data_IF_197974808294
#
_entry.id   IF_197974808294
#
_cell.length_a   1.000
_cell.length_b   1.000
_cell.length_c   1.000
_cell.angle_alpha   90.00
_cell.angle_beta   90.00
_cell.angle_gamma   90.00
#
_symmetry.space_group_name_H-M   'P 1'
#
loop_
_entity.id
_entity.type
_entity.pdbx_description
1 polymer ?
#
# COMPACT_ATOMS: atom_id res chain seq x y z
N UNK A 1 -2.04 -6.10 4.66
CA UNK A 1 -1.22 -6.00 3.51
C UNK A 1 0.11 -6.79 3.92
N UNK A 2 0.49 -7.11 2.45
CA UNK A 2 1.83 -8.20 2.00
C UNK A 2 2.49 -6.80 1.36
N UNK A 3 3.34 -5.89 1.91
CA UNK A 3 4.35 -4.83 1.03
C UNK A 3 5.68 -5.41 0.74
N UNK A 4 6.08 -6.05 -0.21
CA UNK A 4 7.47 -6.46 -0.35
C UNK A 4 8.55 -4.71 -0.59
N UNK A 5 9.62 -4.77 0.40
CA UNK A 5 10.80 -4.12 0.24
C UNK A 5 11.51 -4.28 -1.67
N UNK A 6 11.06 -3.05 -2.46
CA UNK A 6 11.88 -2.71 -3.43
C UNK A 6 12.14 -3.91 -4.31
N UNK A 7 11.15 -4.74 -5.41
CA UNK A 7 11.54 -5.18 -6.75
C UNK A 7 10.72 -4.69 -8.05
N UNK A 8 10.79 -5.03 -8.83
CA UNK A 8 10.45 -5.40 -10.26
C UNK A 8 8.52 -6.01 -9.74
N UNK A 9 7.74 -5.45 -8.80
CA UNK A 9 6.32 -5.72 -8.24
C UNK A 9 4.93 -6.38 -9.51
N UNK A 10 4.70 -7.28 -9.19
CA UNK A 10 3.47 -8.03 -10.22
C UNK A 10 2.77 -7.05 -9.86
N UNK A 11 1.77 -6.64 -10.84
CA UNK A 11 0.35 -5.57 -10.49
C UNK A 11 -0.49 -6.34 -9.23
N UNK A 12 -1.19 -5.73 -8.94
CA UNK A 12 -2.21 -6.20 -7.66
C UNK A 12 -2.75 -7.20 -8.68
N UNK A 13 -3.31 -7.33 -9.81
CA UNK A 13 -4.29 -8.34 -10.40
C UNK A 13 -3.17 -9.67 -10.16
N UNK A 14 -1.92 -9.55 -10.91
CA UNK A 14 -1.07 -10.80 -10.91
C UNK A 14 -0.77 -11.41 -8.85
N UNK A 15 -0.92 -10.17 -8.26
CA UNK A 15 -0.11 -10.93 -7.00
C UNK A 15 -1.50 -11.77 -6.54
N UNK A 16 -2.49 -11.37 -7.04
CA UNK A 16 -4.26 -12.26 -6.34
C UNK A 16 -4.34 -13.01 -7.03
N UNK A 17 -3.46 -13.09 -7.80
CA UNK A 17 -3.65 -14.56 -8.83
C UNK A 17 -2.84 -15.65 -8.27
N UNK A 18 -1.60 -15.41 -8.25
CA UNK A 18 -0.30 -16.34 -7.49
C UNK A 18 -0.99 -16.43 -5.79
N UNK A 19 -1.48 -15.74 -5.27
CA UNK A 19 -2.18 -15.83 -3.94
C UNK A 19 -3.28 -16.83 -4.02
N UNK A 20 -3.73 -16.95 -4.56
CA UNK A 20 -4.98 -17.81 -5.01
C UNK A 20 -4.25 -19.29 -5.51
N UNK A 21 -3.63 -19.15 -6.14
CA UNK A 21 -2.43 -20.81 -6.53
C UNK A 21 -2.19 -20.92 -5.28
N UNK A 22 -1.09 -20.20 -4.68
CA UNK A 22 -0.76 -20.59 -3.30
C UNK A 22 -1.96 -21.11 -2.09
N UNK A 23 -2.93 -20.45 -2.34
CA UNK A 23 -4.03 -21.13 -1.09
C UNK A 23 -4.68 -22.28 -1.91
N UNK A 24 -5.16 -22.37 -3.32
CA UNK A 24 -5.44 -23.47 -3.28
C UNK A 24 -4.88 -24.84 -3.54
N UNK A 25 -3.00 -24.66 -3.76
CA UNK A 25 -2.50 -25.74 -2.66
C UNK A 25 -2.10 -26.25 -1.86
N UNK A 26 -2.85 -25.01 -0.67
CA UNK A 26 -2.57 -25.19 1.11
C UNK A 26 -1.33 -24.98 1.39
N UNK A 27 -0.80 -24.09 0.54
CA UNK A 27 0.50 -22.92 0.68
C UNK A 27 0.22 -22.17 2.15
N UNK A 28 -0.95 -21.09 1.60
CA UNK A 28 -0.82 -19.84 2.72
C UNK A 28 -2.34 -19.85 2.85
N UNK A 29 -2.55 -19.12 4.16
CA UNK A 29 -4.00 -18.85 4.27
C UNK A 29 -4.88 -18.29 3.58
N UNK A 30 -5.99 -17.88 3.30
CA UNK A 30 -7.31 -17.19 2.06
C UNK A 30 -6.69 -16.05 2.25
N UNK A 31 -6.18 -15.70 1.05
CA UNK A 31 -6.13 -14.27 0.87
C UNK A 31 -6.68 -12.85 0.50
N UNK A 32 -7.95 -12.97 0.82
CA UNK A 32 -8.91 -12.09 0.71
C UNK A 32 -9.06 -11.59 2.18
N UNK A 33 -8.36 -11.13 3.26
CA UNK A 33 -8.48 -10.79 4.35
C UNK A 33 -7.83 -9.64 4.37
N UNK A 34 -9.03 -8.46 5.31
CA UNK A 34 -8.18 -7.12 6.04
C UNK A 34 -8.01 -7.71 7.52
N UNK A 35 -8.07 -8.89 7.69
CA UNK A 35 -7.12 -9.32 9.05
C UNK A 35 -5.83 -9.55 9.12
N UNK A 36 -5.38 -8.58 10.34
CA UNK A 36 -3.76 -8.99 10.80
C UNK A 36 -3.20 -9.84 12.10
N UNK A 37 -4.22 -10.52 12.19
CA UNK A 37 -4.36 -11.41 13.66
C UNK A 37 -4.17 -13.10 12.97
N UNK A 38 -3.58 -13.25 14.17
CA UNK A 38 -2.49 -14.67 13.88
C UNK A 38 -3.29 -15.96 14.84
N UNK A 39 -3.71 -16.71 14.99
CA UNK A 39 -4.12 -18.14 15.50
C UNK A 39 -2.87 -18.54 16.53
N UNK A 40 -3.93 -18.93 18.09
CA UNK A 40 -2.66 -19.23 18.71
C UNK A 40 -1.54 -20.27 18.18
N UNK A 41 -2.22 -20.80 17.60
CA UNK A 41 -1.57 -22.12 16.81
C UNK A 41 -0.73 -21.84 15.98
N UNK A 42 -0.95 -21.01 15.04
CA UNK A 42 -0.13 -20.61 14.39
C UNK A 42 1.28 -19.49 14.96
N UNK A 43 1.12 -18.46 15.86
CA UNK A 43 1.88 -18.01 16.87
C UNK A 43 2.89 -18.88 17.29
N UNK A 44 2.25 -20.26 17.80
CA UNK A 44 2.69 -20.61 18.86
C UNK A 44 4.09 -22.11 18.09
N UNK A 45 2.93 -22.16 16.32
CA UNK A 45 4.37 -22.48 15.90
C UNK A 45 5.75 -22.26 15.00
N UNK A 46 5.42 -20.51 14.84
CA UNK A 46 5.88 -20.04 14.35
C UNK A 46 7.29 -19.52 15.55
N UNK A 47 6.79 -19.44 16.52
CA UNK A 47 8.02 -19.20 17.42
C UNK A 47 8.80 -20.46 18.10
N UNK A 48 8.07 -21.84 17.81
CA UNK A 48 8.92 -23.21 17.59
C UNK A 48 10.00 -23.22 16.81
N UNK A 49 9.28 -22.39 15.46
CA UNK A 49 10.26 -22.52 14.37
C UNK A 49 11.57 -21.84 14.58
N UNK A 50 11.11 -20.32 14.84
CA UNK A 50 12.44 -19.36 15.51
C UNK A 50 13.30 -19.96 16.47
N UNK A 51 13.00 -20.39 17.20
CA UNK A 51 13.87 -21.02 18.39
C UNK A 51 14.60 -21.94 17.87
N UNK A 52 14.38 -22.46 17.41
CA UNK A 52 15.02 -23.94 16.46
C UNK A 52 16.05 -23.36 15.22
N UNK A 53 14.87 -22.51 14.49
CA UNK A 53 16.67 -22.09 13.50
C UNK A 53 17.11 -20.93 13.77
N UNK A 54 16.61 -20.08 14.58
CA UNK A 54 18.03 -18.86 14.80
C UNK A 54 18.18 -18.56 16.56
N UNK A 55 17.07 -19.55 17.41
CA UNK A 55 18.32 -19.28 18.84
C UNK A 55 16.78 -18.50 19.78
N UNK A 56 17.30 -19.08 20.88
CA UNK A 56 16.39 -17.89 21.60
C UNK A 56 16.48 -16.41 21.49
N UNK A 57 17.43 -15.93 21.50
CA UNK A 57 17.82 -14.65 21.12
C UNK A 57 17.04 -13.99 20.00
N UNK A 58 16.28 -14.77 19.52
CA UNK A 58 15.58 -14.30 18.17
C UNK A 58 14.02 -14.45 18.74
N UNK A 59 13.71 -15.11 19.41
CA UNK A 59 12.12 -15.04 20.45
C UNK A 59 12.07 -13.81 20.84
N UNK A 60 10.64 -13.31 20.28
CA UNK A 60 10.27 -11.89 21.07
C UNK A 60 9.44 -12.59 22.44
N UNK A 61 9.80 -11.64 23.83
CA UNK A 61 10.06 -12.01 25.14
C UNK A 61 8.55 -12.79 25.10
N UNK A 62 7.68 -12.48 24.80
CA UNK A 62 5.90 -12.65 24.82
C UNK A 62 5.40 -13.14 23.50
N UNK A 63 4.42 -13.62 22.95
CA UNK A 63 4.04 -13.50 21.85
C UNK A 63 3.11 -12.36 21.15
N UNK A 64 3.81 -11.76 19.94
CA UNK A 64 3.21 -10.59 19.29
C UNK A 64 1.97 -10.88 18.90
N UNK A 65 0.77 -10.29 19.63
CA UNK A 65 -0.65 -9.84 18.57
C UNK A 65 -0.75 -9.10 17.70
N UNK A 66 -1.43 -9.06 16.90
CA UNK A 66 -1.69 -7.97 16.00
C UNK A 66 -3.25 -7.61 15.77
N UNK A 67 -3.42 -6.35 16.16
CA UNK A 67 -5.31 -6.39 15.68
C UNK A 67 -5.40 -5.25 14.43
N UNK A 68 -6.71 -5.66 14.09
CA UNK A 68 -7.03 -4.99 12.78
C UNK A 68 -7.64 -3.52 13.28
N UNK A 69 -7.57 -2.52 12.82
CA UNK A 69 -7.74 -1.28 13.19
C UNK A 69 -9.25 -1.18 12.77
N UNK A 70 -9.64 -1.40 11.77
CA UNK A 70 -11.08 -0.95 11.07
C UNK A 70 -12.48 -2.16 11.40
N UNK A 71 -12.95 -0.77 12.10
CA UNK A 71 -14.36 -1.44 12.80
C UNK A 71 -15.01 -2.42 12.16
N UNK A 72 -15.15 -2.22 10.51
CA UNK A 72 -15.96 -3.08 10.00
C UNK A 72 -15.47 -4.64 9.42
N UNK A 73 -14.06 -4.97 9.83
CA UNK A 73 -13.32 -5.91 9.66
C UNK A 73 -13.80 -7.24 9.56
N UNK A 74 -13.87 -7.61 8.89
CA UNK A 74 -14.20 -9.48 9.10
C UNK A 74 -13.38 -10.11 9.48
N UNK A 75 -13.73 -9.48 11.35
CA UNK A 75 -12.96 -10.35 12.21
C UNK A 75 -12.61 -12.26 12.50
N UNK A 76 -13.41 -12.63 11.48
CA UNK A 76 -13.82 -14.17 11.57
C UNK A 76 -12.56 -14.33 10.29
N UNK A 77 -11.83 -13.84 9.81
CA UNK A 77 -10.51 -14.16 9.64
C UNK A 77 -9.41 -14.14 9.88
N UNK A 78 -8.04 -14.80 9.41
CA UNK A 78 -6.74 -14.80 9.64
C UNK A 78 -6.27 -13.83 8.78
N UNK A 79 -5.00 -13.43 9.17
CA UNK A 79 -4.12 -12.62 8.30
C UNK A 79 -3.50 -13.42 7.18
N UNK A 80 -3.04 -13.19 5.96
CA UNK A 80 -2.19 -14.23 5.12
C UNK A 80 -0.87 -14.40 5.83
N UNK A 81 -0.57 -15.92 6.00
CA UNK A 81 0.89 -16.65 6.29
C UNK A 81 0.84 -17.64 5.42
N UNK A 82 2.27 -18.31 5.68
CA UNK A 82 2.02 -19.65 5.33
C UNK A 82 1.33 -20.41 6.01
N UNK A 83 0.82 -21.53 5.67
CA UNK A 83 -0.49 -22.74 6.38
C UNK A 83 0.54 -23.36 7.88
N UNK A 84 1.92 -23.42 7.22
CA UNK A 84 2.97 -24.03 8.06
C UNK A 84 4.41 -23.33 7.81
N UNK A 85 4.96 -23.15 9.11
CA UNK A 85 6.11 -22.20 9.19
C UNK A 85 7.18 -23.26 9.00
N UNK A 86 7.57 -24.67 8.68
CA UNK A 86 8.40 -25.69 8.42
C UNK A 86 8.35 -25.83 7.05
N UNK A 87 7.68 -25.33 6.17
CA UNK A 87 7.44 -24.97 4.80
C UNK A 87 8.16 -24.32 4.70
N UNK A 88 9.71 -24.05 5.01
CA UNK A 88 10.73 -22.97 4.08
C UNK A 88 10.73 -22.63 2.86
N UNK A 89 10.81 -21.63 2.05
CA UNK A 89 10.57 -21.19 1.13
C UNK A 89 11.54 -21.84 0.11
N UNK A 90 12.96 -22.04 0.49
CA UNK A 90 13.82 -22.68 -0.25
C UNK A 90 13.39 -24.26 -0.07
N UNK A 91 13.05 -25.00 0.49
CA UNK A 91 12.39 -26.35 0.14
C UNK A 91 11.56 -26.60 -0.60
N UNK A 92 10.51 -25.36 -1.15
CA UNK A 92 9.53 -25.36 -2.38
C UNK A 92 10.02 -24.87 -3.47
N UNK A 93 11.34 -24.29 -3.54
CA UNK A 93 11.73 -23.46 -4.64
C UNK A 93 11.58 -24.46 -5.45
N UNK A 94 12.29 -26.39 -5.92
CA UNK A 94 11.77 -26.82 -7.06
C UNK A 94 10.63 -27.15 -7.17
N UNK A 95 9.51 -26.82 -6.37
CA UNK A 95 7.99 -27.33 -6.55
C UNK A 95 7.21 -25.96 -7.35
N UNK A 96 7.75 -24.99 -6.99
CA UNK A 96 6.87 -23.26 -7.30
C UNK A 96 7.56 -23.11 -8.32
N UNK A 97 6.65 -22.16 -9.53
CA UNK A 97 7.12 -21.22 -10.40
C UNK A 97 7.73 -20.50 -9.74
N UNK A 98 9.02 -19.71 -10.74
CA UNK A 98 9.44 -18.18 -10.37
C UNK A 98 9.01 -17.51 -9.29
N UNK A 99 7.97 -17.09 -9.82
CA UNK A 99 6.83 -15.68 -9.82
C UNK A 99 6.31 -16.35 -8.18
N UNK A 100 5.48 -17.49 -8.23
CA UNK A 100 5.18 -18.30 -6.75
C UNK A 100 5.65 -18.27 -5.44
N UNK A 101 7.19 -18.67 -6.43
CA UNK A 101 7.87 -18.71 -5.51
C UNK A 101 8.56 -17.61 -4.45
N UNK A 102 8.69 -16.51 -5.05
CA UNK A 102 9.04 -14.97 -5.00
C UNK A 102 7.34 -14.69 -4.01
N UNK A 103 6.80 -14.83 -4.38
CA UNK A 103 5.95 -14.26 -3.27
C UNK A 103 5.35 -15.12 -1.87
N UNK A 104 5.61 -16.40 -2.23
CA UNK A 104 5.39 -17.76 -0.97
C UNK A 104 6.38 -16.55 0.08
N UNK A 105 7.72 -16.78 -0.60
CA UNK A 105 9.05 -16.36 0.51
C UNK A 105 9.02 -15.06 1.02
N UNK A 106 7.81 -14.20 0.28
CA UNK A 106 7.69 -13.23 0.92
C UNK A 106 6.92 -12.94 2.20
N UNK A 107 6.09 -13.94 1.75
CA UNK A 107 4.71 -14.34 2.89
C UNK A 107 5.45 -14.73 4.20
N UNK A 108 6.13 -15.91 3.50
CA UNK A 108 6.56 -16.58 4.62
C UNK A 108 7.35 -15.80 5.78
N UNK A 109 8.28 -15.00 5.48
CA UNK A 109 9.08 -14.40 5.65
C UNK A 109 8.75 -13.11 6.88
N UNK A 110 7.38 -12.99 5.95
CA UNK A 110 6.87 -11.22 6.82
C UNK A 110 6.32 -12.14 7.97
N UNK A 111 5.32 -13.13 7.76
CA UNK A 111 5.07 -13.99 8.88
C UNK A 111 5.60 -14.85 9.67
N UNK A 112 7.01 -15.06 9.86
CA UNK A 112 8.30 -15.57 11.15
C UNK A 112 8.46 -14.04 11.92
N UNK A 113 8.70 -13.45 10.47
CA UNK A 113 9.29 -11.50 11.47
C UNK A 113 8.55 -11.06 12.36
N UNK A 114 7.26 -11.58 12.21
CA UNK A 114 6.21 -10.53 13.00
C UNK A 114 6.15 -11.25 14.40
N UNK A 115 6.80 -12.38 14.80
CA UNK A 115 7.37 -12.94 16.04
C UNK A 115 8.66 -12.83 16.80
N UNK A 116 9.10 -12.39 16.05
CA UNK A 116 10.85 -12.23 16.14
C UNK A 116 10.85 -10.96 16.92
N UNK A 117 12.25 -10.31 17.85
CA UNK A 117 12.26 -9.57 17.83
C UNK A 117 12.52 -7.71 17.17
N UNK A 118 12.90 -6.81 17.89
CA UNK A 118 12.91 -5.88 17.29
C UNK A 118 14.96 -5.54 16.88
N UNK A 119 14.54 -4.80 15.80
CA UNK A 119 16.26 -4.79 15.54
C UNK A 119 16.52 -3.20 16.37
N UNK A 120 17.90 -3.72 17.01
CA UNK A 120 18.46 -2.82 17.90
C UNK A 120 19.40 -2.11 17.19
N UNK A 121 19.51 -0.82 17.10
CA UNK A 121 20.72 0.27 16.51
C UNK A 121 20.92 1.38 17.45
N UNK A 122 22.48 1.35 17.23
CA UNK A 122 23.05 2.44 17.82
C UNK A 122 23.03 4.07 17.27
N UNK A 123 22.09 5.03 17.66
CA UNK A 123 21.41 6.45 17.07
C UNK A 123 22.71 7.53 17.04
N UNK A 124 23.64 7.97 16.86
CA UNK A 124 24.77 9.29 17.09
C UNK A 124 24.27 10.27 16.50
N UNK A 125 24.35 11.31 17.02
CA UNK A 125 23.91 12.56 16.49
C UNK A 125 24.73 13.82 17.00
N UNK A 126 25.82 14.35 15.42
CA UNK A 126 26.64 15.34 16.19
C UNK A 126 26.20 16.26 15.88
N UNK A 127 26.23 17.22 16.90
CA UNK A 127 26.29 18.70 16.51
C UNK A 127 27.98 19.56 16.50
N UNK A 128 27.94 20.26 15.13
CA UNK A 128 29.36 20.86 15.34
C UNK A 128 29.25 21.96 15.10
N UNK A 129 29.63 23.40 15.86
CA UNK A 129 29.33 24.59 16.02
C UNK A 129 30.57 25.15 14.82
N UNK A 130 30.05 26.27 14.45
CA UNK A 130 31.35 26.60 13.37
C UNK A 130 31.12 27.84 13.73
N UNK A 131 31.62 28.73 14.17
CA UNK A 131 30.78 30.42 14.45
C UNK A 131 29.76 30.13 15.05
N UNK A 132 28.69 31.46 13.95
CA UNK A 132 27.18 30.64 14.42
C UNK A 132 26.57 29.97 13.80
N UNK A 133 27.21 29.07 13.17
CA UNK A 133 26.26 27.96 12.08
C UNK A 133 26.65 26.80 12.70
N UNK A 134 25.27 25.58 13.13
CA UNK A 134 25.20 24.42 13.56
C UNK A 134 25.23 23.42 12.45
N UNK A 135 26.47 22.19 12.28
CA UNK A 135 26.43 21.35 11.32
C UNK A 135 25.69 20.04 11.93
N UNK A 136 24.47 19.53 11.36
CA UNK A 136 24.18 18.26 11.87
C UNK A 136 24.73 16.68 11.48
N UNK A 137 25.60 15.88 11.97
CA UNK A 137 25.72 14.86 11.20
C UNK A 137 25.07 13.78 12.59
N UNK A 138 24.39 12.67 11.43
CA UNK A 138 23.73 11.53 12.07
C UNK A 138 24.18 10.59 11.22
N UNK A 139 24.15 9.55 12.34
CA UNK A 139 25.35 8.07 12.28
C UNK A 139 24.08 7.52 13.18
N UNK A 140 23.81 5.73 12.55
CA UNK A 140 23.29 4.94 12.54
C UNK A 140 23.58 3.41 12.09
N UNK A 141 24.02 2.55 13.45
CA UNK A 141 24.95 1.39 13.12
C UNK A 141 24.08 0.60 14.11
N UNK A 142 23.60 -0.88 12.92
CA UNK A 142 23.16 -2.23 13.30
C UNK A 142 24.01 -2.70 14.49
N UNK A 143 23.40 -2.95 15.84
CA UNK A 143 23.98 -3.58 17.14
C UNK A 143 23.25 -5.08 16.83
N UNK A 144 21.74 -5.27 16.42
CA UNK A 144 20.92 -6.10 16.65
C UNK A 144 20.05 -6.25 15.42
N UNK A 145 20.63 -7.42 14.67
CA UNK A 145 19.21 -7.33 13.61
C UNK A 145 18.05 -7.97 13.59
N UNK A 146 17.86 -9.02 14.73
CA UNK A 146 16.26 -9.13 15.23
C UNK A 146 15.32 -9.50 14.31
N UNK A 147 13.80 -9.12 14.06
CA UNK A 147 13.35 -9.52 12.73
C UNK A 147 13.83 -9.43 11.47
N UNK A 148 14.92 -8.10 11.07
CA UNK A 148 15.57 -7.95 9.82
C UNK A 148 16.46 -9.43 9.35
N UNK A 149 16.49 -9.61 10.07
CA UNK A 149 17.39 -11.26 9.98
C UNK A 149 16.82 -11.89 8.74
N UNK A 150 15.75 -12.15 8.82
CA UNK A 150 14.56 -12.88 7.80
C UNK A 150 13.71 -12.17 6.99
N UNK A 151 13.49 -10.49 7.34
CA UNK A 151 12.52 -9.78 6.80
C UNK A 151 13.43 -8.62 5.95
N UNK A 152 14.82 -8.24 5.58
CA UNK A 152 15.34 -7.84 5.48
C UNK A 152 14.88 -6.28 4.23
N UNK A 153 14.97 -4.83 5.06
CA UNK A 153 14.34 -4.14 4.45
C UNK A 153 15.67 -3.42 4.30
N UNK A 154 16.17 -2.22 3.13
CA UNK A 154 17.17 -1.27 3.20
C UNK A 154 16.90 0.05 4.37
N UNK A 155 17.94 -0.51 4.83
CA UNK A 155 18.55 0.27 5.83
C UNK A 155 20.01 1.08 5.72
N UNK A 156 20.04 2.32 5.52
CA UNK A 156 21.79 2.43 5.55
C UNK A 156 22.06 3.18 6.66
N UNK A 157 23.03 1.97 6.83
CA UNK A 157 24.03 2.18 8.46
C UNK A 157 24.87 3.33 7.87
N UNK A 158 25.36 4.77 8.76
CA UNK A 158 25.92 5.45 8.50
C UNK A 158 26.76 5.56 9.54
N UNK A 159 28.02 4.89 9.86
CA UNK A 159 28.72 4.73 10.93
C UNK A 159 29.56 6.51 10.93
N UNK A 160 29.48 7.23 12.53
CA UNK A 160 30.06 8.32 12.69
C UNK A 160 31.86 7.97 13.43
N UNK A 161 32.95 8.29 13.19
CA UNK A 161 33.73 8.58 14.08
C UNK A 161 33.69 8.90 15.46
N UNK A 162 34.34 8.09 16.62
CA UNK A 162 34.40 8.71 17.87
C UNK A 162 35.04 9.74 18.11
N UNK A 163 33.89 10.89 18.85
CA UNK A 163 34.43 12.13 18.91
C UNK A 163 34.05 12.47 20.24
N UNK A 164 35.32 13.35 21.13
CA UNK A 164 35.04 13.64 22.29
C UNK A 164 34.26 15.24 22.25
N UNK A 165 33.01 15.29 23.35
CA UNK A 165 32.32 16.67 23.48
C UNK A 165 33.71 17.39 23.36
N UNK A 166 33.51 18.64 22.74
CA UNK A 166 34.32 19.46 22.30
C UNK A 166 35.59 19.65 21.98
N UNK A 167 35.90 18.06 20.87
CA UNK A 167 36.90 17.92 20.10
C UNK A 167 36.72 19.09 19.39
N UNK A 168 38.20 19.63 18.77
CA UNK A 168 38.29 20.52 17.62
C UNK A 168 38.21 19.76 16.70
N UNK A 169 37.33 20.32 15.54
CA UNK A 169 37.53 19.11 13.88
C UNK A 169 38.12 20.50 12.84
N UNK A 170 38.90 19.91 12.18
CA UNK A 170 39.82 20.35 10.92
C UNK A 170 38.76 20.44 9.67
N UNK A 171 37.97 21.27 8.96
CA UNK A 171 37.02 21.62 7.98
C UNK A 171 38.26 21.15 6.86
N UNK A 172 37.77 19.86 6.43
CA UNK A 172 38.35 19.31 5.19
C UNK A 172 38.10 20.10 3.72
N UNK A 173 36.69 19.85 3.71
CA UNK A 173 35.92 20.47 2.67
C UNK A 173 34.34 21.12 2.57
N UNK A 174 33.83 22.13 1.86
CA UNK A 174 32.60 22.75 2.01
C UNK A 174 32.17 23.10 1.05
N UNK A 175 30.97 21.74 0.54
CA UNK A 175 30.32 21.72 -0.55
C UNK A 175 28.79 22.62 -0.62
N UNK A 176 28.91 23.57 -1.20
CA UNK A 176 27.55 24.09 -1.43
C UNK A 176 26.61 23.27 -2.63
N UNK A 177 25.35 22.99 -1.83
CA UNK A 177 24.12 22.12 -2.51
C UNK A 177 23.13 22.77 -2.60
N UNK A 178 22.50 23.15 -3.97
CA UNK A 178 20.89 23.68 -3.66
C UNK A 178 20.12 22.65 -4.20
N UNK A 179 19.00 22.22 -3.09
CA UNK A 179 18.04 21.91 -3.65
C UNK A 179 16.58 21.96 -3.95
N UNK A 180 15.73 21.60 -4.80
CA UNK A 180 14.63 22.29 -5.05
C UNK A 180 13.34 21.12 -4.51
N UNK A 181 12.04 22.16 -4.30
CA UNK A 181 11.16 21.10 -3.54
C UNK A 181 10.80 20.31 -4.94
N UNK A 182 9.92 19.12 -4.72
CA UNK A 182 9.54 18.33 -5.89
C UNK A 182 7.96 18.40 -5.37
N UNK A 183 7.40 18.12 -6.58
CA UNK A 183 5.97 18.11 -6.13
C UNK A 183 5.48 17.06 -5.63
N UNK A 184 4.30 16.45 -4.90
CA UNK A 184 3.70 15.25 -4.16
C UNK A 184 4.08 14.29 -5.01
N UNK A 185 4.57 13.14 -5.14
CA UNK A 185 4.87 12.14 -6.36
C UNK A 185 3.38 11.07 -6.00
N UNK A 186 3.20 10.86 -7.88
CA UNK A 186 2.04 10.30 -8.29
C UNK A 186 1.60 8.64 -7.87
N UNK A 187 0.69 8.43 -7.35
CA UNK A 187 0.40 6.84 -6.78
C UNK A 187 1.06 5.86 -7.98
N UNK A 188 1.77 4.99 -7.40
CA UNK A 188 1.43 3.20 -8.12
C UNK A 188 -0.17 2.72 -7.43
N UNK A 189 0.01 1.40 -7.94
CA UNK A 189 -0.90 0.98 -7.76
C UNK A 189 -0.46 0.49 -5.93
N UNK A 190 0.53 0.23 -5.07
CA UNK A 190 0.79 -0.40 -3.79
C UNK A 190 0.29 1.01 -3.12
N UNK A 191 0.68 2.40 -3.47
CA UNK A 191 0.43 3.32 -2.79
C UNK A 191 -1.03 3.78 -2.98
N UNK A 192 -1.74 3.53 -3.92
CA UNK A 192 -3.34 3.90 -3.73
C UNK A 192 -4.09 3.11 -3.47
N UNK A 193 -3.51 1.81 -3.79
CA UNK A 193 -4.32 0.67 -2.64
C UNK A 193 -4.62 1.12 -1.43
N UNK A 194 -3.37 1.61 -0.64
CA UNK A 194 -3.04 2.00 0.85
C UNK A 194 -3.36 3.17 0.88
N UNK A 195 -3.94 4.59 0.36
CA UNK A 195 -4.78 5.23 -0.30
C UNK A 195 -6.63 4.93 -0.02
N UNK A 196 -7.06 4.61 -0.65
CA UNK A 196 -7.90 3.48 -0.94
C UNK A 196 -8.78 2.81 0.82
N UNK A 197 -7.81 2.07 1.64
CA UNK A 197 -7.69 1.44 2.39
C UNK A 197 -8.08 2.93 3.65
N UNK A 198 -6.70 3.58 3.58
CA UNK A 198 -6.88 4.71 4.81
C UNK A 198 -8.73 5.77 4.39
N UNK A 199 -8.88 5.48 3.43
CA UNK A 199 -10.16 6.39 2.91
C UNK A 199 -11.18 4.87 3.22
N UNK A 200 -11.08 4.11 3.67
CA UNK A 200 -12.04 3.81 4.03
C UNK A 200 -12.96 2.80 2.52
N UNK A 201 -12.44 3.19 1.54
CA UNK A 201 -13.07 2.71 0.34
C UNK A 201 -12.41 1.64 -0.78
N UNK A 202 -13.22 0.39 -0.66
CA UNK A 202 -12.75 -0.58 -1.34
C UNK A 202 -12.48 -1.82 0.19
N UNK A 203 -12.41 -2.67 -0.58
CA UNK A 203 -12.14 -4.34 0.32
C UNK A 203 -10.99 -5.05 -0.20
N UNK A 204 -10.74 -6.03 1.17
CA UNK A 204 -9.85 -6.85 -0.22
C UNK A 204 -10.11 -7.67 -1.04
N UNK A 205 -11.27 -7.64 -1.61
CA UNK A 205 -12.26 -8.25 -2.56
C UNK A 205 -11.72 -7.60 -4.27
N UNK A 206 -11.76 -5.98 -3.71
CA UNK A 206 -11.82 -5.28 -4.79
C UNK A 206 -10.91 -4.55 -5.12
N UNK A 207 -10.17 -4.34 -4.45
CA UNK A 207 -8.71 -3.68 -4.59
C UNK A 207 -8.36 -3.79 -6.01
N UNK A 208 -7.76 -5.38 -6.67
CA UNK A 208 -7.17 -5.51 -7.78
C UNK A 208 -8.50 -5.49 -8.91
N UNK A 209 -9.42 -5.64 -8.73
CA UNK A 209 -10.23 -5.70 -9.66
C UNK A 209 -10.87 -4.12 -10.05
N UNK A 210 -10.55 -3.17 -9.13
CA UNK A 210 -10.61 -1.56 -9.16
C UNK A 210 -9.27 -0.86 -10.04
N UNK A 211 -8.14 -1.45 -9.59
CA UNK A 211 -6.96 -1.09 -10.59
C UNK A 211 -6.85 -1.46 -12.34
N UNK A 212 -7.30 -2.90 -12.37
CA UNK A 212 -7.62 -3.37 -12.96
C UNK A 212 -8.38 -2.47 -14.53
N UNK A 213 -9.78 -2.15 -13.79
CA UNK A 213 -11.00 -1.64 -14.48
C UNK A 213 -10.35 -0.36 -15.35
N UNK A 214 -9.66 0.58 -13.71
CA UNK A 214 -9.14 1.97 -14.81
C UNK A 214 -7.97 1.93 -15.70
N UNK A 215 -7.14 1.25 -15.62
CA UNK A 215 -6.06 0.88 -16.55
C UNK A 215 -6.91 0.31 -18.14
N UNK A 216 -8.07 -0.74 -17.41
CA UNK A 216 -8.36 -1.57 -19.05
C UNK A 216 -9.54 -0.35 -19.83
N UNK A 217 -10.21 0.11 -19.11
CA UNK A 217 -10.89 1.56 -19.26
C UNK A 217 -10.21 2.97 -19.67
N UNK A 218 -8.67 2.70 -19.94
CA UNK A 218 -7.84 3.88 -20.04
C UNK A 218 -7.82 5.30 -19.62
N UNK A 219 -8.75 5.21 -18.36
CA UNK A 219 -8.56 6.40 -17.16
C UNK A 219 -7.39 7.39 -16.75
N UNK A 220 -6.49 5.77 -16.19
CA UNK A 220 -5.23 5.97 -16.06
C UNK A 220 -4.29 5.00 -16.72
N UNK A 221 -2.86 5.18 -17.09
CA UNK A 221 -1.85 4.68 -17.87
C UNK A 221 -1.07 4.34 -16.68
N UNK A 222 0.05 3.85 -16.52
CA UNK A 222 1.17 3.78 -15.90
C UNK A 222 2.45 4.38 -16.94
N UNK A 223 2.80 5.80 -16.33
CA UNK A 223 4.23 6.18 -16.94
C UNK A 223 5.59 5.12 -16.77
N UNK A 224 6.75 5.62 -17.41
CA UNK A 224 7.76 4.77 -17.21
C UNK A 224 8.70 4.51 -16.26
N UNK A 225 7.73 5.19 -15.19
CA UNK A 225 8.50 4.77 -13.25
C UNK A 225 7.05 3.99 -13.11
N UNK A 226 6.75 3.25 -13.70
CA UNK A 226 4.94 2.49 -12.94
C UNK A 226 4.50 3.39 -12.03
N UNK A 227 4.15 4.65 -12.73
CA UNK A 227 3.15 5.34 -11.72
C UNK A 227 1.87 5.40 -12.46
N UNK A 228 0.68 6.17 -11.52
CA UNK A 228 -0.55 5.86 -12.52
C UNK A 228 -0.79 7.71 -12.47
N UNK A 229 -0.92 7.96 -13.84
CA UNK A 229 -1.01 8.99 -14.38
C UNK A 229 -2.60 8.94 -15.18
N UNK A 230 -3.57 10.09 -14.58
CA UNK A 230 -4.73 9.78 -15.06
C UNK A 230 -4.61 10.33 -16.78
N UNK A 231 -5.36 9.81 -17.75
CA UNK A 231 -5.72 10.42 -18.95
C UNK A 231 -6.49 11.67 -19.11
N UNK A 232 -6.29 12.12 -20.36
CA UNK A 232 -7.59 13.15 -20.89
C UNK A 232 -8.57 13.05 -20.68
N UNK A 233 -9.00 11.34 -20.88
CA UNK A 233 -10.26 11.10 -20.82
C UNK A 233 -10.54 10.74 -19.62
N UNK A 234 -10.02 10.07 -18.53
CA UNK A 234 -9.79 10.31 -16.80
C UNK A 234 -10.35 11.60 -16.00
N UNK A 235 -9.39 12.32 -16.67
CA UNK A 235 -9.81 13.72 -15.72
C UNK A 235 -11.23 14.52 -16.81
N UNK A 236 -11.51 13.83 -17.64
CA UNK A 236 -12.70 14.98 -18.35
C UNK A 236 -14.19 14.18 -17.66
N UNK A 237 -13.80 12.41 -17.55
CA UNK A 237 -15.18 11.90 -16.71
C UNK A 237 -14.90 12.10 -15.38
N UNK A 238 -13.95 12.32 -14.69
CA UNK A 238 -13.81 13.01 -13.22
C UNK A 238 -14.47 14.33 -13.43
N UNK A 239 -14.30 14.82 -13.93
CA UNK A 239 -14.75 16.40 -14.17
C UNK A 239 -16.20 16.62 -14.09
N UNK A 240 -16.83 15.77 -15.02
CA UNK A 240 -18.62 16.30 -15.22
C UNK A 240 -19.10 14.86 -14.01
N UNK A 241 -18.46 14.08 -13.27
CA UNK A 241 -18.74 13.70 -12.21
C UNK A 241 -18.85 14.06 -11.17
N UNK A 242 -18.02 15.00 -10.61
CA UNK A 242 -17.46 15.87 -9.49
C UNK A 242 -18.70 16.89 -10.07
N UNK A 243 -18.75 18.19 -11.17
CA UNK A 243 -19.40 18.80 -11.40
C UNK A 243 -21.30 18.30 -11.32
N UNK A 244 -21.43 17.24 -11.13
CA UNK A 244 -22.95 16.80 -12.01
C UNK A 244 -23.16 15.69 -10.68
N UNK A 245 -22.41 15.10 -10.23
CA UNK A 245 -22.58 13.72 -9.46
C UNK A 245 -21.38 14.05 -8.06
N UNK A 246 -21.70 14.73 -7.55
CA UNK A 246 -20.61 15.51 -6.38
C UNK A 246 -21.21 14.38 -5.03
N UNK A 247 -22.26 14.08 -4.56
CA UNK A 247 -22.50 13.34 -3.55
C UNK A 247 -21.94 11.78 -3.90
N UNK A 248 -21.61 11.06 -4.87
CA UNK A 248 -21.80 9.66 -5.81
C UNK A 248 -20.37 9.28 -5.65
N UNK A 249 -19.28 10.50 -6.07
CA UNK A 249 -17.93 10.22 -5.95
C UNK A 249 -17.25 11.07 -4.50
N UNK A 250 -17.91 11.65 -3.63
CA UNK A 250 -17.27 11.60 -2.47
C UNK A 250 -16.71 10.86 -1.81
N UNK A 251 -15.88 10.73 -1.25
CA UNK A 251 -14.78 10.10 -0.18
C UNK A 251 -15.99 9.35 0.60
N UNK A 252 -16.31 10.41 1.49
CA UNK A 252 -17.02 9.84 2.71
C UNK A 252 -18.40 9.26 2.47
N UNK A 253 -19.13 9.61 1.40
CA UNK A 253 -20.22 9.04 0.76
C UNK A 253 -19.71 7.38 0.52
N UNK A 254 -18.46 7.43 -0.17
CA UNK A 254 -18.20 5.57 -1.23
C UNK A 254 -17.92 5.29 0.61
N UNK A 255 -16.91 5.31 1.02
CA UNK A 255 -16.66 5.17 2.35
C UNK A 255 -17.92 4.33 2.75
N UNK A 256 -18.77 5.25 3.43
CA UNK A 256 -20.64 5.22 4.26
C UNK A 256 -20.87 3.88 3.08
N UNK A 257 -21.13 3.98 2.22
CA UNK A 257 -21.48 2.62 1.36
C UNK A 257 -21.60 1.50 1.85
N UNK A 258 -19.58 1.43 1.67
CA UNK A 258 -19.36 0.42 1.99
C UNK A 258 -19.05 -0.14 3.39
N UNK A 259 -19.70 0.44 4.54
CA UNK A 259 -19.59 0.11 5.59
C UNK A 259 -20.92 -0.32 5.71
N UNK A 260 -21.61 0.32 5.05
CA UNK A 260 -23.67 -0.43 5.24
C UNK A 260 -23.93 -1.40 4.27
N UNK A 261 -22.74 -1.24 3.87
CA UNK A 261 -22.51 -3.01 2.77
C UNK A 261 -22.31 -4.01 3.98
N UNK A 262 -21.00 -3.85 4.80
CA UNK A 262 -20.59 -4.68 5.55
C UNK A 262 -21.50 -4.65 7.02
N UNK A 263 -22.57 -3.58 7.36
CA UNK A 263 -23.58 -3.84 8.60
C UNK A 263 -25.00 -4.68 7.47
N UNK A 264 -24.89 -4.67 6.42
CA UNK A 264 -25.91 -5.89 5.72
C UNK A 264 -25.41 -6.70 5.64
N UNK A 265 -23.92 -7.16 5.41
CA UNK A 265 -23.28 -9.05 5.73
C UNK A 265 -23.66 -9.30 7.14
N UNK A 266 -23.12 -8.48 8.00
CA UNK A 266 -23.34 -8.92 9.46
C UNK A 266 -24.42 -9.07 10.40
N UNK A 267 -25.86 -8.24 9.53
CA UNK A 267 -26.74 -8.51 9.41
C UNK A 267 -27.21 -7.38 10.73
N UNK A 268 -26.66 -6.56 10.30
CA UNK A 268 -27.07 -5.17 11.22
C UNK A 268 -27.97 -4.12 11.01
N UNK A 269 -27.80 -4.07 9.19
CA UNK A 269 -28.67 -3.46 8.65
C UNK A 269 -29.66 -4.34 7.58
N UNK A 270 -30.85 -3.70 7.16
CA UNK A 270 -31.64 -4.24 6.02
C UNK A 270 -30.96 -3.91 4.60
N UNK A 271 -31.10 -4.27 3.57
CA UNK A 271 -30.15 -4.34 2.15
C UNK A 271 -31.36 -2.84 1.97
N UNK A 272 -32.67 -3.35 1.53
CA UNK A 272 -33.58 -2.73 1.42
C UNK A 272 -33.61 -1.45 1.23
N UNK A 273 -33.60 -0.47 2.27
CA UNK A 273 -33.26 0.88 3.55
C UNK A 273 -32.14 1.22 2.49
N UNK A 274 -31.19 0.85 2.48
CA UNK A 274 -29.89 1.42 1.97
C UNK A 274 -30.02 1.52 1.11
N UNK A 275 -30.32 0.62 0.27
CA UNK A 275 -30.39 0.89 -1.35
C UNK A 275 -31.08 1.78 -1.97
N UNK A 276 -32.18 1.83 -1.20
CA UNK A 276 -33.43 2.49 -1.58
C UNK A 276 -32.93 4.15 -1.11
N UNK A 277 -32.07 4.67 -0.33
CA UNK A 277 -31.17 5.54 0.54
C UNK A 277 -30.76 6.03 -0.64
N UNK A 278 -29.98 5.42 -1.32
CA UNK A 278 -28.68 5.66 -2.36
C UNK A 278 -29.76 6.22 -3.79
N UNK A 279 -30.51 5.27 -4.08
CA UNK A 279 -31.01 4.68 -5.25
C UNK A 279 -32.38 6.47 -5.64
N UNK A 280 -32.99 6.80 -4.60
CA UNK A 280 -34.06 7.95 -4.74
C UNK A 280 -33.27 9.42 -5.30
N UNK A 281 -32.51 9.97 -4.61
CA UNK A 281 -31.87 11.07 -5.09
C UNK A 281 -30.78 10.57 -6.39
N UNK A 282 -30.18 9.57 -6.59
CA UNK A 282 -29.25 9.64 -7.50
C UNK A 282 -30.17 9.34 -9.04
N UNK A 283 -31.17 8.56 -9.24
CA UNK A 283 -32.05 7.96 -9.93
C UNK A 283 -32.80 9.79 -10.34
N UNK A 284 -33.30 10.63 -9.61
CA UNK A 284 -33.81 12.40 -9.62
C UNK A 284 -32.39 12.71 -10.06
N UNK A 285 -31.59 12.72 -9.67
CA UNK A 285 -30.36 13.58 -10.53
C UNK A 285 -29.96 12.70 -12.06
N UNK A 286 -30.09 11.62 -12.08
CA UNK A 286 -29.87 11.22 -13.09
C UNK A 286 -30.90 11.98 -13.92
N UNK A 287 -31.73 11.68 -13.84
CA UNK A 287 -32.51 12.15 -14.92
C UNK A 287 -32.82 13.27 -15.35
N UNK A 288 -32.59 14.34 -14.81
CA UNK A 288 -32.44 15.45 -14.56
C UNK A 288 -31.09 15.84 -15.24
N UNK A 289 -29.80 15.29 -15.18
CA UNK A 289 -29.13 15.78 -15.81
C UNK A 289 -28.73 14.65 -17.52
N UNK A 290 -29.02 14.02 -17.27
CA UNK A 290 -29.76 13.52 -18.82
C UNK A 290 -30.28 14.12 -19.49
N UNK A 291 -31.22 15.28 -19.24
CA UNK A 291 -31.76 15.85 -20.00
C UNK A 291 -31.10 17.27 -20.31
N UNK A 292 -30.65 17.58 -18.89
CA UNK A 292 -29.71 18.70 -19.17
C UNK A 292 -28.67 18.45 -19.98
N UNK A 293 -27.86 17.70 -20.02
CA UNK A 293 -26.48 17.66 -20.48
C UNK A 293 -26.16 17.05 -21.78
N UNK A 294 -25.79 17.89 -23.07
CA UNK A 294 -25.59 17.03 -23.99
C UNK A 294 -24.28 16.58 -24.50
N UNK A 295 -24.29 15.27 -24.78
CA UNK A 295 -22.89 14.52 -24.65
C UNK A 295 -21.72 15.78 -25.64
N UNK A 296 -22.09 16.24 -26.88
CA UNK A 296 -21.68 17.16 -28.21
C UNK A 296 -21.01 18.05 -27.26
N UNK A 297 -21.65 18.53 -26.36
CA UNK A 297 -20.72 19.95 -25.57
C UNK A 297 -20.13 19.42 -24.78
N UNK A 298 -19.96 18.25 -23.65
CA UNK A 298 -19.15 18.06 -23.24
C UNK A 298 -17.65 17.78 -23.89
N UNK A 299 -17.83 16.90 -25.01
CA UNK A 299 -16.58 16.52 -25.25
C UNK A 299 -15.53 17.55 -26.15
N UNK A 300 -16.32 18.55 -26.19
CA UNK A 300 -15.83 19.62 -27.34
C UNK A 300 -14.68 20.92 -26.41
N UNK A 301 -13.62 20.11 -25.72
CA UNK A 301 -12.96 21.22 -24.44
C UNK A 301 -12.57 22.32 -25.97
N UNK A 302 -12.64 23.31 -25.90
CA UNK A 302 -12.05 24.80 -26.54
C UNK A 302 -10.24 24.57 -25.86
N UNK A 303 -9.55 23.91 -26.78
CA UNK A 303 -7.86 24.35 -26.64
C UNK A 303 -7.36 25.56 -26.60
N UNK A 304 -6.07 26.20 -25.56
CA UNK A 304 -5.91 27.67 -26.29
C UNK A 304 -5.26 27.70 -27.02
N UNK A 305 -5.24 26.54 -28.14
CA UNK A 305 -4.37 26.38 -29.43
C UNK A 305 -5.02 26.57 -30.74
N UNK A 306 -4.37 27.33 -31.08
CA UNK A 306 -5.35 27.81 -32.59
C UNK A 306 -4.84 27.02 -33.66
N UNK A 307 -5.82 26.75 -34.75
CA UNK A 307 -5.71 25.80 -35.95
C UNK A 307 -4.67 26.64 -36.76
N UNK A 308 -3.21 26.08 -37.29
CA UNK A 308 -1.97 27.02 -37.51
C UNK A 308 -2.61 27.02 -39.13
N UNK A 309 -3.69 26.72 -39.98
CA UNK A 309 -4.43 26.56 -41.06
C UNK A 309 -5.33 27.59 -41.34
N UNK A 310 -6.45 27.56 -40.17
CA UNK A 310 -7.46 28.36 -40.24
C UNK A 310 -7.76 29.50 -39.07
N UNK A 311 -6.78 29.28 -38.46
CA UNK A 311 -6.73 30.48 -37.25
C UNK A 311 -7.92 30.36 -36.08
N UNK A 312 -9.26 29.07 -36.39
CA UNK A 312 -10.28 28.78 -35.36
C UNK A 312 -9.48 28.30 -34.19
N UNK A 313 -10.23 28.55 -32.84
CA UNK A 313 -9.78 27.59 -31.91
C UNK A 313 -9.72 25.91 -32.03
N UNK A 314 -8.50 25.18 -32.11
CA UNK A 314 -9.09 23.85 -31.85
C UNK A 314 -9.45 23.45 -30.56
N UNK A 315 -10.52 22.22 -31.34
CA UNK A 315 -11.72 21.56 -30.20
C UNK A 315 -10.91 20.13 -30.62
#
# INVERSE_FOLDING_TARGET
>A
MIYPPTGDLPSAKQTMMLAQQLYETGLITYMRTDSVNLSQESISAAREKIGKTFGNNYLAPLPRIYKTKLKSAQEAHEAIRSTSPDAEPESLRPKLAPQQFKLYDLIWRRFIATQMPDAVFDATSIDIAASKYIFRANGNILRFDGFLKVYPMKTVETELPALLEKENLELKELKSQQHFTEPPARYNEASLIKALEEHGIGRPSTYAPTMATIQARRYVLKDEQKRLKPTDIGVLVNDILVEHFPKIVDLEFTAGMEEDLDDIADGKKKWRPVIKEFWEPFKENLDKKSEELNKKEITMEKTELKCPECGKDLI
#
